data_IF_062381958141
#
_entry.id   IF_062381958141
#
_cell.length_a   1.000
_cell.length_b   1.000
_cell.length_c   1.000
_cell.angle_alpha   90.00
_cell.angle_beta   90.00
_cell.angle_gamma   90.00
#
_symmetry.space_group_name_H-M   'P 1'
#
loop_
_entity.id
_entity.type
_entity.pdbx_description
1 polymer ?
#
# COMPACT_ATOMS: atom_id res chain seq x y z
N UNK A 1 -5.01 -11.45 40.43
CA UNK A 1 -5.09 -11.69 38.81
C UNK A 1 -4.34 -10.84 38.05
N UNK A 2 -2.70 -10.84 37.89
CA UNK A 2 -1.70 -10.23 37.10
C UNK A 2 -1.98 -9.97 35.48
N UNK A 3 -2.53 -8.74 35.32
CA UNK A 3 -2.53 -8.42 33.67
C UNK A 3 -1.23 -7.92 33.62
N UNK A 4 -0.23 -9.04 32.91
CA UNK A 4 0.90 -8.54 32.30
C UNK A 4 -0.14 -8.73 30.38
N UNK A 5 0.28 -7.15 30.51
CA UNK A 5 0.38 -6.91 29.05
C UNK A 5 1.24 -7.55 28.65
N UNK A 6 1.30 -8.59 27.77
CA UNK A 6 1.99 -8.92 26.53
C UNK A 6 2.45 -7.85 25.63
N UNK A 7 3.43 -7.67 25.53
CA UNK A 7 3.76 -6.45 24.77
C UNK A 7 4.15 -7.16 23.50
N UNK A 8 3.30 -6.41 21.83
CA UNK A 8 3.42 -7.05 20.78
C UNK A 8 2.73 -8.26 20.36
N UNK A 9 1.45 -8.54 20.93
CA UNK A 9 0.65 -9.22 20.09
C UNK A 9 0.59 -9.28 18.23
N UNK A 10 1.10 -9.77 17.74
CA UNK A 10 1.20 -9.83 16.07
C UNK A 10 -0.51 -10.12 15.76
N UNK A 11 -0.79 -9.30 15.26
CA UNK A 11 -2.72 -9.40 14.39
C UNK A 11 -2.08 -9.63 12.83
N UNK A 12 -2.62 -10.57 12.44
CA UNK A 12 -2.71 -11.04 10.83
C UNK A 12 -4.00 -11.31 10.90
N UNK A 13 -4.38 -10.96 9.68
CA UNK A 13 -5.93 -11.34 8.90
C UNK A 13 -5.73 -11.51 7.58
N UNK A 14 -6.10 -13.00 7.08
CA UNK A 14 -5.92 -13.30 5.79
C UNK A 14 -7.98 -13.41 5.28
N UNK A 15 -8.02 -12.85 4.15
CA UNK A 15 -9.66 -12.88 3.50
C UNK A 15 -9.45 -12.66 2.16
N UNK A 16 -7.84 -12.98 1.46
CA UNK A 16 -8.13 -13.33 -0.02
C UNK A 16 -8.67 -14.20 -0.74
N UNK A 17 -9.01 -13.76 -1.94
CA UNK A 17 -9.56 -15.02 -2.84
C UNK A 17 -11.26 -15.02 -2.23
N UNK A 18 -11.95 -14.01 -2.22
CA UNK A 18 -13.45 -13.93 -1.73
C UNK A 18 -14.13 -13.35 -2.67
N UNK A 19 -15.56 -13.45 -2.42
CA UNK A 19 -15.91 -12.39 -3.30
C UNK A 19 -16.97 -11.85 -1.75
N UNK A 20 -15.96 -10.96 -1.29
CA UNK A 20 -16.20 -9.52 -0.13
C UNK A 20 -16.24 -8.10 -0.84
N UNK A 21 -17.19 -7.05 -1.11
CA UNK A 21 -17.73 -6.38 -1.17
C UNK A 21 -18.05 -4.90 -0.03
N UNK A 22 -17.94 -3.96 -0.83
CA UNK A 22 -18.14 -2.93 -0.25
C UNK A 22 -16.93 -2.40 0.49
N UNK A 23 -17.00 -1.18 1.55
CA UNK A 23 -16.19 -0.64 1.97
C UNK A 23 -15.46 -1.52 2.92
N UNK A 24 -14.13 -1.27 3.28
CA UNK A 24 -13.65 -1.76 4.55
C UNK A 24 -13.95 -0.87 6.00
N UNK A 25 -14.87 -1.34 6.59
CA UNK A 25 -15.07 -0.83 7.88
C UNK A 25 -14.46 0.68 8.87
N UNK A 26 -15.32 1.35 8.80
CA UNK A 26 -13.91 3.01 9.64
C UNK A 26 -12.69 2.05 10.99
N UNK A 27 -13.49 0.95 11.50
CA UNK A 27 -12.68 0.55 13.08
C UNK A 27 -11.87 -0.17 12.45
N UNK A 28 -11.46 -0.89 11.53
CA UNK A 28 -10.50 -1.36 10.83
C UNK A 28 -9.31 -0.54 11.00
N UNK A 29 -9.05 0.54 10.73
CA UNK A 29 -8.06 1.84 10.87
C UNK A 29 -7.86 1.89 12.08
N UNK A 30 -8.32 1.44 13.67
CA UNK A 30 -7.91 1.46 14.79
C UNK A 30 -7.21 0.33 15.12
N UNK A 31 -7.06 -0.85 14.19
CA UNK A 31 -6.65 -2.01 14.55
C UNK A 31 -5.05 -1.55 14.17
N UNK A 32 -4.13 -2.38 15.06
CA UNK A 32 -2.88 -2.65 14.54
C UNK A 32 -2.65 -3.90 13.94
N UNK A 33 -2.65 -4.49 12.60
CA UNK A 33 -2.33 -5.16 11.92
C UNK A 33 -0.79 -5.52 11.92
N UNK A 34 -0.19 -6.49 11.65
CA UNK A 34 1.28 -7.11 11.53
C UNK A 34 1.12 -7.13 9.70
N UNK A 35 -0.02 -7.95 9.53
CA UNK A 35 -0.25 -8.69 8.77
C UNK A 35 -1.74 -8.91 7.82
N UNK A 36 -1.80 -8.00 6.59
CA UNK A 36 -3.10 -7.71 6.19
C UNK A 36 -3.36 -8.22 4.89
N UNK A 37 -3.72 -9.36 4.46
CA UNK A 37 -4.16 -9.57 3.06
C UNK A 37 -5.97 -9.62 2.82
N UNK A 38 -6.20 -8.25 1.84
CA UNK A 38 -7.57 -8.76 1.32
C UNK A 38 -7.52 -8.63 0.16
N UNK A 39 -6.54 -9.14 -0.90
CA UNK A 39 -6.33 -9.05 -2.27
C UNK A 39 -7.75 -9.78 -2.89
N UNK A 40 -7.59 -10.27 -3.85
CA UNK A 40 -8.67 -10.48 -4.99
C UNK A 40 -10.07 -10.73 -4.10
N UNK A 41 -10.75 -9.61 -4.20
CA UNK A 41 -12.05 -9.31 -3.62
C UNK A 41 -12.65 -8.18 -4.12
N UNK A 42 -13.78 -7.97 -4.38
CA UNK A 42 -14.64 -6.66 -4.67
C UNK A 42 -15.35 -5.50 -3.66
N UNK A 43 -13.98 -5.34 -2.92
CA UNK A 43 -13.93 -4.67 -1.88
C UNK A 43 -13.50 -3.11 -2.78
N UNK A 44 -14.55 -2.29 -2.16
CA UNK A 44 -14.87 -0.53 -2.27
C UNK A 44 -14.26 0.12 -1.24
N UNK A 45 -13.86 1.75 -2.33
CA UNK A 45 -14.06 2.42 -0.92
C UNK A 45 -11.92 3.11 -0.81
N UNK A 46 -11.99 4.04 0.27
CA UNK A 46 -11.12 4.40 0.99
C UNK A 46 -10.61 3.80 2.66
N UNK A 47 -9.05 3.40 1.69
CA UNK A 47 -8.19 1.94 2.41
C UNK A 47 -6.63 2.73 3.25
N UNK A 48 -7.53 3.98 3.39
CA UNK A 48 -5.99 4.77 3.75
C UNK A 48 -5.55 4.75 5.13
N UNK A 49 -6.73 4.82 6.02
CA UNK A 49 -7.19 4.75 7.48
C UNK A 49 -5.92 3.15 7.59
N UNK A 50 -5.91 2.15 6.92
CA UNK A 50 -5.14 0.84 7.42
C UNK A 50 -3.40 1.25 7.72
N UNK A 51 -3.06 2.49 6.54
CA UNK A 51 -1.40 2.99 6.97
C UNK A 51 -1.76 4.29 8.16
N UNK A 52 -0.39 4.57 8.39
CA UNK A 52 -0.15 5.78 9.01
C UNK A 52 0.92 5.78 10.09
N UNK A 53 1.70 6.70 10.48
CA UNK A 53 2.54 6.36 11.29
C UNK A 53 2.15 5.94 13.00
N UNK A 54 3.05 5.23 12.99
CA UNK A 54 2.84 4.66 14.43
C UNK A 54 1.83 3.04 14.20
N UNK A 55 1.18 2.69 13.14
CA UNK A 55 1.02 1.23 12.63
C UNK A 55 2.54 0.20 12.90
N UNK A 56 2.00 -0.87 13.09
CA UNK A 56 2.43 -2.15 13.72
C UNK A 56 2.65 -3.01 11.87
N UNK A 57 1.95 -2.15 10.98
CA UNK A 57 1.81 -2.87 9.45
C UNK A 57 3.41 -3.31 9.10
N UNK A 58 3.47 -4.39 8.61
CA UNK A 58 4.96 -5.19 7.98
C UNK A 58 4.10 -5.65 6.48
N UNK A 59 3.07 -6.53 6.45
CA UNK A 59 2.84 -6.95 5.12
C UNK A 59 1.62 -6.29 4.75
N UNK A 60 1.34 -5.90 3.87
CA UNK A 60 -0.26 -5.57 2.88
C UNK A 60 -0.54 -5.84 1.67
N UNK A 61 -1.38 -6.62 1.45
CA UNK A 61 -2.21 -7.00 0.27
C UNK A 61 -3.52 -6.54 -0.06
N UNK A 62 -3.53 -5.31 -0.83
CA UNK A 62 -4.97 -4.95 -1.58
C UNK A 62 -5.51 -4.96 -2.42
N UNK A 63 -4.45 -5.86 -3.64
CA UNK A 63 -4.45 -6.12 -5.00
C UNK A 63 -5.56 -6.52 -5.32
N UNK A 64 -5.91 -6.44 -6.66
CA UNK A 64 -6.88 -6.64 -7.08
C UNK A 64 -8.57 -6.57 -6.58
N UNK A 65 -8.73 -5.22 -6.30
CA UNK A 65 -9.74 -4.81 -5.43
C UNK A 65 -10.33 -3.61 -6.39
N UNK A 66 -11.54 -2.84 -5.96
CA UNK A 66 -12.08 -1.66 -6.72
C UNK A 66 -11.66 -0.36 -5.65
N UNK A 67 -10.54 -0.17 -4.45
CA UNK A 67 -10.12 0.67 -3.85
C UNK A 67 -9.97 1.63 -4.38
N UNK A 68 -10.43 2.88 -3.98
CA UNK A 68 -10.16 4.70 -4.46
C UNK A 68 -9.87 5.46 -3.21
N UNK A 69 -8.40 6.07 -3.22
CA UNK A 69 -8.07 6.91 -2.19
C UNK A 69 -6.86 8.15 -2.96
N UNK A 70 -6.24 9.09 -2.39
CA UNK A 70 -5.30 9.54 -3.04
C UNK A 70 -3.93 8.89 -2.08
N UNK A 71 -3.20 8.58 -2.83
CA UNK A 71 -2.10 7.85 -2.27
C UNK A 71 -1.40 8.87 -1.53
N UNK A 72 -1.12 10.06 -2.35
CA UNK A 72 -0.19 11.55 -2.34
C UNK A 72 0.46 11.29 -0.64
N UNK A 73 -1.18 11.24 0.10
CA UNK A 73 -0.94 11.36 1.22
C UNK A 73 -1.03 10.59 2.54
N UNK A 74 -0.75 9.71 1.90
CA UNK A 74 -0.65 8.56 3.10
C UNK A 74 0.89 7.86 3.00
N UNK A 75 0.91 8.37 4.85
CA UNK A 75 2.06 8.05 5.36
C UNK A 75 2.34 6.50 5.46
N UNK A 76 3.30 5.82 5.04
CA UNK A 76 3.21 4.38 5.07
C UNK A 76 4.38 4.26 6.23
N UNK A 77 3.73 2.75 7.06
CA UNK A 77 4.07 2.40 8.56
C UNK A 77 5.72 1.87 7.95
N UNK A 78 6.63 2.61 9.25
CA UNK A 78 7.96 2.20 9.06
C UNK A 78 8.93 0.89 8.85
N UNK A 79 7.83 0.00 9.44
CA UNK A 79 8.15 -1.86 9.24
C UNK A 79 7.70 -2.39 8.33
N UNK A 80 7.26 -1.82 7.29
CA UNK A 80 6.95 -2.58 5.65
C UNK A 80 8.07 -2.86 5.27
N UNK A 81 7.75 -4.20 4.48
CA UNK A 81 8.32 -4.82 4.08
C UNK A 81 7.97 -5.40 2.53
N UNK A 82 6.48 -5.39 2.71
CA UNK A 82 5.35 -5.58 1.18
C UNK A 82 4.19 -4.91 1.24
N UNK A 83 4.05 -4.29 -0.37
CA UNK A 83 2.74 -4.00 -0.34
C UNK A 83 2.46 -3.86 -1.86
N UNK A 84 1.37 -4.61 -1.59
CA UNK A 84 0.71 -4.35 -3.10
C UNK A 84 -0.63 -4.13 -2.99
N UNK A 85 -0.66 -3.45 -3.62
CA UNK A 85 -1.87 -2.17 -4.25
C UNK A 85 -2.19 -2.23 -5.41
N UNK A 86 -1.66 -3.09 -6.43
CA UNK A 86 -1.79 -3.40 -7.75
C UNK A 86 -3.42 -3.22 -8.27
N UNK A 87 -3.46 -2.89 -9.09
CA UNK A 87 -5.20 -3.40 -9.57
C UNK A 87 -6.30 -3.06 -8.98
N UNK A 88 -6.35 -1.32 -8.77
CA UNK A 88 -7.03 -0.58 -7.90
C UNK A 88 -7.64 -0.04 -8.96
N UNK A 89 -8.43 1.82 -8.29
CA UNK A 89 -8.52 2.98 -8.59
C UNK A 89 -7.70 3.85 -7.98
N UNK A 90 -6.66 3.49 -7.11
CA UNK A 90 -6.01 4.54 -6.37
C UNK A 90 -4.93 5.66 -7.32
N UNK A 91 -5.42 6.74 -6.75
CA UNK A 91 -5.15 8.07 -7.73
C UNK A 91 -4.01 8.62 -6.96
N UNK A 92 -3.79 9.77 -7.37
CA UNK A 92 -2.13 11.11 -7.17
C UNK A 92 -0.92 10.23 -7.12
N UNK A 93 -0.27 10.45 -6.40
CA UNK A 93 1.05 10.25 -6.91
C UNK A 93 1.86 9.52 -5.65
N UNK A 94 2.96 8.87 -5.87
CA UNK A 94 3.96 7.53 -4.88
C UNK A 94 4.44 8.64 -3.83
N UNK A 95 4.59 8.44 -2.43
CA UNK A 95 4.92 8.97 -1.52
C UNK A 95 6.25 8.76 -1.85
N UNK A 96 7.13 10.31 -1.43
CA UNK A 96 8.94 10.37 -1.44
C UNK A 96 9.54 9.49 -0.50
N UNK A 97 8.65 9.15 0.64
CA UNK A 97 8.89 8.59 1.57
C UNK A 97 9.54 7.16 1.05
N UNK A 98 9.06 6.92 0.32
CA UNK A 98 9.26 5.16 -0.51
C UNK A 98 10.71 4.91 -1.03
N UNK A 99 11.24 5.96 -1.01
CA UNK A 99 12.87 6.06 -1.84
C UNK A 99 13.60 5.60 -0.41
N UNK A 100 13.49 6.01 0.74
CA UNK A 100 13.65 6.02 1.86
C UNK A 100 13.51 4.31 3.09
N UNK A 101 12.48 4.31 2.63
CA UNK A 101 12.26 2.59 3.04
C UNK A 101 12.83 1.66 2.96
N UNK A 102 13.93 1.45 3.61
CA UNK A 102 15.42 0.14 3.24
C UNK A 102 15.05 -0.82 3.76
N UNK A 103 13.68 -0.69 4.05
CA UNK A 103 13.03 -2.72 4.92
C UNK A 103 12.24 -2.93 3.65
N UNK A 104 11.63 -1.97 3.16
CA UNK A 104 10.51 -2.21 1.56
C UNK A 104 11.17 -3.44 0.35
N UNK A 105 11.10 -4.26 0.55
CA UNK A 105 11.77 -5.33 -0.05
C UNK A 105 10.96 -5.73 -1.57
N UNK A 106 9.44 -5.22 -1.18
CA UNK A 106 8.27 -5.51 -2.51
C UNK A 106 7.68 -4.15 -2.35
N UNK A 107 7.10 -3.78 -3.78
CA UNK A 107 6.14 -2.65 -3.72
C UNK A 107 5.41 -2.84 -5.39
N UNK A 108 4.30 -3.06 -5.38
CA UNK A 108 3.44 -2.99 -6.88
C UNK A 108 2.60 -2.02 -6.43
N UNK A 109 2.47 -1.03 -7.21
CA UNK A 109 1.27 0.28 -7.43
C UNK A 109 0.91 -0.01 -8.85
N UNK A 110 0.88 -1.10 -9.67
CA UNK A 110 0.75 -1.34 -11.32
C UNK A 110 -0.70 -1.20 -11.36
N UNK A 111 -1.10 -0.81 -12.50
CA UNK A 111 -2.99 -0.91 -12.77
C UNK A 111 -3.70 -0.17 -11.97
N UNK A 112 -2.93 1.21 -11.98
CA UNK A 112 -4.08 1.99 -10.82
C UNK A 112 -4.11 3.36 -11.31
N UNK A 113 -4.87 4.47 -10.95
CA UNK A 113 -4.99 6.01 -11.57
C UNK A 113 -3.41 6.79 -11.13
N UNK A 114 -2.28 6.50 -10.42
CA UNK A 114 -1.45 7.37 -10.57
C UNK A 114 -0.97 8.33 -11.44
N UNK A 115 -0.20 9.46 -10.84
CA UNK A 115 0.39 10.79 -11.61
C UNK A 115 1.65 11.39 -11.08
N UNK A 116 2.15 11.76 -11.94
CA UNK A 116 3.15 12.77 -11.42
C UNK A 116 4.38 11.61 -11.31
N UNK A 117 5.61 12.08 -10.97
CA UNK A 117 7.08 11.35 -11.00
C UNK A 117 7.12 10.23 -9.38
N UNK A 118 7.83 9.24 -10.31
CA UNK A 118 8.07 8.04 -9.81
C UNK A 118 9.24 8.49 -8.80
N UNK A 119 9.18 8.86 -7.28
CA UNK A 119 10.40 8.77 -6.35
C UNK A 119 11.89 7.86 -6.91
N UNK A 120 13.01 9.51 -6.90
CA UNK A 120 13.74 8.26 -7.32
C UNK A 120 15.61 7.96 -6.21
N UNK A 121 16.05 7.29 -6.38
CA UNK A 121 17.02 7.05 -5.22
C UNK A 121 16.66 6.54 -4.20
N UNK A 122 17.65 5.80 -3.92
CA UNK A 122 17.24 4.70 -2.26
C UNK A 122 16.86 3.38 -2.64
N UNK A 123 15.72 3.44 -2.08
CA UNK A 123 15.14 2.00 -2.34
C UNK A 123 14.59 1.86 -3.51
N UNK A 124 14.01 2.61 -4.16
CA UNK A 124 13.39 2.59 -5.48
C UNK A 124 14.06 2.14 -6.52
N UNK A 125 15.50 2.12 -6.82
CA UNK A 125 16.48 1.56 -7.49
C UNK A 125 16.08 -0.15 -7.72
N UNK A 126 15.38 -0.81 -6.81
CA UNK A 126 15.01 -1.92 -6.31
C UNK A 126 13.58 -2.55 -7.03
N UNK A 127 12.82 -1.21 -7.68
CA UNK A 127 11.78 -1.60 -8.41
C UNK A 127 11.70 -1.28 -9.83
N UNK A 128 10.98 -2.31 -10.68
CA UNK A 128 11.66 -1.78 -12.32
C UNK A 128 9.97 -1.72 -12.47
N UNK A 129 9.94 -2.00 -13.97
CA UNK A 129 8.96 -1.23 -15.01
C UNK A 129 7.61 -1.81 -14.83
N UNK A 130 7.64 -3.73 -14.27
CA UNK A 130 6.32 -4.00 -14.08
C UNK A 130 5.71 -3.21 -12.91
N UNK A 131 6.48 -3.01 -11.42
CA UNK A 131 5.96 -2.43 -9.96
C UNK A 131 4.94 -1.37 -10.51
N UNK A 132 5.47 -0.50 -11.77
CA UNK A 132 4.87 1.04 -12.05
C UNK A 132 3.88 0.72 -13.53
N UNK A 133 3.84 -0.12 -13.99
CA UNK A 133 2.92 0.03 -15.19
C UNK A 133 1.73 0.05 -15.27
N UNK A 134 0.71 0.36 -16.14
CA UNK A 134 -0.61 0.74 -16.28
C UNK A 134 -1.24 1.74 -15.46
N UNK A 135 -0.23 2.66 -15.21
CA UNK A 135 -0.81 4.14 -14.38
C UNK A 135 0.18 5.38 -15.38
N UNK A 136 -1.48 5.44 -16.22
CA UNK A 136 -1.12 6.41 -17.58
C UNK A 136 -0.37 7.33 -17.15
N UNK A 137 -0.58 8.41 -16.09
CA UNK A 137 0.06 9.40 -15.83
C UNK A 137 1.62 9.29 -15.36
N UNK A 138 1.83 8.56 -14.60
CA UNK A 138 3.14 8.05 -14.43
C UNK A 138 4.29 8.24 -15.16
N UNK A 139 5.33 9.00 -14.24
CA UNK A 139 6.45 9.14 -15.26
C UNK A 139 8.06 8.96 -14.49
N UNK A 140 9.17 8.93 -14.81
CA UNK A 140 10.58 9.37 -14.34
C UNK A 140 10.73 7.35 -14.19
N UNK A 141 12.22 7.48 -14.16
CA UNK A 141 12.82 6.36 -14.01
C UNK A 141 12.29 5.06 -12.86
N UNK A 142 11.77 3.68 -13.13
CA UNK A 142 12.04 3.33 -14.43
C UNK A 142 10.98 3.35 -16.07
N UNK A 143 10.16 4.30 -15.25
CA UNK A 143 8.90 4.48 -16.60
C UNK A 143 10.26 5.61 -17.58
N UNK A 144 9.15 5.89 -18.98
CA UNK A 144 9.34 6.99 -19.77
C UNK A 144 9.91 8.54 -18.81
N UNK A 145 10.50 9.25 -19.03
CA UNK A 145 10.71 10.61 -18.42
C UNK A 145 9.46 11.30 -18.52
N UNK A 146 9.40 11.94 -17.49
CA UNK A 146 8.26 13.22 -17.48
C UNK A 146 8.06 14.21 -18.55
N UNK A 147 7.13 14.13 -19.45
CA UNK A 147 6.76 15.67 -20.18
C UNK A 147 7.26 16.69 -19.60
N UNK A 148 7.96 17.94 -19.93
CA UNK A 148 7.69 18.77 -19.14
C UNK A 148 6.40 19.81 -20.02
#
# INVERSE_FOLDING_TARGET
MFLSKSPHQDVYLWLSHNNLTGPIPADFGAVNFTHLDLSRNDLTGDASGLFGRGKELQYIDLSRNTFYFDLSGVVLPERLYFVDVSHNAIQGSIPAQVASMSNLNFFNVSYNRLCGPVPAGGNMARFDLYNFQHNKCLCGAPLPSCKK
#
